data_IF_361959060792
#
_entry.id   IF_361959060792
#
_cell.length_a   1.000
_cell.length_b   1.000
_cell.length_c   1.000
_cell.angle_alpha   90.00
_cell.angle_beta   90.00
_cell.angle_gamma   90.00
#
_symmetry.space_group_name_H-M   'P 1'
#
loop_
_entity.id
_entity.type
_entity.pdbx_description
1 polymer ?
#
# COMPACT_ATOMS: atom_id res chain seq x y z
N UNK A 1 3.42 23.72 -12.03
CA UNK A 1 3.08 22.75 -10.74
C UNK A 1 1.72 22.04 -10.60
N UNK A 2 2.00 20.72 -10.09
CA UNK A 2 1.00 19.92 -10.46
C UNK A 2 0.33 20.09 -9.07
N UNK A 3 -1.37 20.43 -9.17
CA UNK A 3 -2.30 20.41 -7.75
C UNK A 3 -2.19 19.62 -6.55
N UNK A 4 -1.88 19.62 -5.55
CA UNK A 4 -1.93 18.65 -4.72
C UNK A 4 -3.40 17.72 -4.24
N UNK A 5 -3.43 16.57 -4.11
CA UNK A 5 -3.98 15.79 -3.85
C UNK A 5 -4.34 15.28 -2.26
N UNK A 6 -5.30 14.82 -1.80
CA UNK A 6 -5.84 14.00 -0.60
C UNK A 6 -5.48 12.56 -0.42
N UNK A 7 -5.03 11.87 0.41
CA UNK A 7 -5.31 10.25 0.24
C UNK A 7 -6.31 9.60 0.02
N UNK A 8 -7.73 10.80 0.64
CA UNK A 8 -9.17 10.39 0.17
C UNK A 8 -9.43 9.79 -0.95
N UNK A 9 -8.80 10.98 -2.44
CA UNK A 9 -8.93 10.89 -3.26
C UNK A 9 -8.75 9.43 -4.22
N UNK A 10 -7.70 8.84 -3.88
CA UNK A 10 -6.98 7.45 -4.36
C UNK A 10 -7.88 6.68 -3.87
N UNK A 11 -8.67 6.40 -2.55
CA UNK A 11 -9.11 5.71 -1.67
C UNK A 11 -9.91 4.46 -2.88
N UNK A 12 -9.02 3.23 -2.45
CA UNK A 12 -10.00 2.21 -3.46
C UNK A 12 -10.27 1.08 -2.25
N UNK A 13 -11.66 0.73 -2.20
CA UNK A 13 -11.32 -0.36 -2.03
C UNK A 13 -12.55 -1.41 -2.55
N UNK A 14 -11.66 -3.01 -2.66
CA UNK A 14 -11.85 -3.86 -3.11
C UNK A 14 -12.78 -5.01 -2.38
N UNK A 15 -13.63 -5.52 -2.21
CA UNK A 15 -14.00 -6.58 -1.34
C UNK A 15 -14.62 -8.18 -2.41
N UNK A 16 -14.63 -9.04 -1.57
CA UNK A 16 -14.16 -10.13 -1.80
C UNK A 16 -15.10 -11.24 -1.08
N UNK A 17 -15.29 -12.77 -2.00
CA UNK A 17 -15.67 -13.91 -1.09
C UNK A 17 -14.08 -14.31 -1.28
N UNK A 18 -13.92 -15.53 -0.66
CA UNK A 18 -12.77 -16.84 -0.08
C UNK A 18 -13.43 -17.90 -1.25
N UNK A 19 -13.14 -18.13 -2.12
CA UNK A 19 -13.69 -19.00 -3.11
C UNK A 19 -12.68 -20.63 -3.08
N UNK A 20 -12.95 -21.36 -2.87
CA UNK A 20 -12.13 -22.89 -2.82
C UNK A 20 -11.23 -22.63 -3.81
N UNK A 21 -11.26 -22.62 -5.04
CA UNK A 21 -10.22 -22.05 -6.19
C UNK A 21 -8.89 -21.60 -5.28
N UNK A 22 -8.82 -20.46 -4.01
CA UNK A 22 -8.04 -19.77 -4.06
C UNK A 22 -7.15 -19.99 -2.51
N UNK A 23 -7.67 -21.25 -2.05
CA UNK A 23 -7.56 -21.41 -0.66
C UNK A 23 -6.79 -22.89 -0.89
N UNK A 24 -5.55 -22.97 0.17
CA UNK A 24 -4.53 -24.11 0.78
C UNK A 24 -5.32 -25.28 1.58
N UNK A 25 -4.53 -26.07 1.30
CA UNK A 25 -4.87 -27.66 2.34
C UNK A 25 -5.55 -27.60 3.34
N UNK A 26 -5.16 -26.29 3.96
CA UNK A 26 -6.32 -25.62 5.60
C UNK A 26 -7.23 -25.19 5.08
N UNK A 27 -7.80 -25.07 4.04
CA UNK A 27 -9.00 -24.41 4.01
C UNK A 27 -8.66 -23.15 3.89
N UNK A 28 -7.52 -22.10 4.20
CA UNK A 28 -7.28 -20.79 3.93
C UNK A 28 -7.27 -19.85 2.93
N UNK A 29 -7.44 -19.02 2.53
CA UNK A 29 -6.56 -18.14 0.98
C UNK A 29 -5.58 -18.12 1.18
N UNK A 30 -5.11 -18.70 0.14
CA UNK A 30 -3.29 -18.42 -0.37
C UNK A 30 -2.89 -17.52 -0.33
N UNK A 31 -1.54 -17.07 0.40
CA UNK A 31 -1.10 -15.74 0.62
C UNK A 31 -0.45 -15.05 -0.79
N UNK A 32 -0.56 -15.72 -2.02
CA UNK A 32 -0.32 -14.95 -3.05
C UNK A 32 -1.44 -15.01 -4.20
N UNK A 33 -2.71 -15.48 -3.57
CA UNK A 33 -4.02 -14.60 -3.72
C UNK A 33 -4.52 -13.86 -3.28
N UNK A 34 -4.18 -13.36 -1.75
CA UNK A 34 -3.93 -12.26 -0.89
C UNK A 34 -3.11 -10.94 -1.31
N UNK A 35 -1.98 -11.35 -1.91
CA UNK A 35 -0.83 -10.44 -2.71
C UNK A 35 -1.45 -10.06 -4.11
N UNK A 36 -2.30 -10.59 -4.53
CA UNK A 36 -2.61 -10.27 -5.95
C UNK A 36 -4.27 -9.18 -5.87
N UNK A 37 -4.65 -9.35 -4.71
CA UNK A 37 -5.95 -8.67 -4.57
C UNK A 37 -5.47 -7.39 -4.23
N UNK A 38 -4.78 -7.01 -3.22
CA UNK A 38 -3.77 -5.67 -2.76
C UNK A 38 -3.07 -5.27 -3.43
N UNK A 39 -2.60 -6.00 -4.95
CA UNK A 39 -1.79 -5.60 -5.62
C UNK A 39 -2.39 -4.36 -6.98
N UNK A 40 -4.11 -4.97 -7.36
CA UNK A 40 -5.07 -4.67 -7.77
C UNK A 40 -5.71 -3.40 -7.19
N UNK A 41 -5.93 -3.79 -5.98
CA UNK A 41 -6.61 -2.30 -5.48
C UNK A 41 -5.52 -1.29 -5.20
N UNK A 42 -3.87 -1.56 -4.95
CA UNK A 42 -3.04 -0.71 -4.85
C UNK A 42 -2.85 0.14 -6.24
N UNK A 43 -2.81 -1.13 -7.15
CA UNK A 43 -2.73 -0.37 -8.72
C UNK A 43 -3.85 0.69 -9.31
N UNK A 44 -4.98 0.33 -8.61
CA UNK A 44 -6.08 1.51 -8.79
C UNK A 44 -6.00 2.64 -8.31
N UNK A 45 -5.80 2.60 -7.06
CA UNK A 45 -5.52 3.76 -6.11
C UNK A 45 -4.31 4.60 -6.46
N UNK A 46 -2.50 3.85 -7.12
CA UNK A 46 -1.81 4.87 -7.82
C UNK A 46 -2.73 5.52 -9.18
N UNK A 47 -3.29 4.65 -9.92
CA UNK A 47 -3.90 5.29 -11.12
C UNK A 47 -4.71 6.38 -11.37
N UNK A 48 -5.40 6.51 -9.35
CA UNK A 48 -6.63 7.73 -9.19
C UNK A 48 -5.85 8.31 -8.79
N UNK A 49 -4.61 8.28 -8.21
CA UNK A 49 -3.76 9.66 -8.07
C UNK A 49 -2.64 10.26 -8.75
N UNK A 50 -2.24 9.13 -9.84
CA UNK A 50 -1.34 9.85 -11.03
C UNK A 50 -2.31 10.20 -12.07
N UNK A 51 -3.15 9.55 -12.20
CA UNK A 51 -3.52 9.53 -13.61
C UNK A 51 -2.78 9.49 -14.82
N UNK A 52 -1.88 8.31 -14.70
CA UNK A 52 -1.12 7.35 -15.21
C UNK A 52 -0.75 6.53 -15.29
N UNK A 53 -0.59 5.37 -16.43
CA UNK A 53 -0.34 4.24 -15.77
C UNK A 53 0.94 4.19 -14.90
N UNK A 54 0.63 3.35 -14.00
CA UNK A 54 1.56 2.35 -12.61
C UNK A 54 1.57 1.72 -13.09
N UNK A 55 3.01 0.95 -12.81
CA UNK A 55 3.39 -0.28 -12.28
C UNK A 55 4.46 -1.03 -10.86
N UNK A 56 4.08 -1.91 -10.24
CA UNK A 56 4.65 -1.94 -9.39
C UNK A 56 6.05 -2.30 -9.23
N UNK A 57 6.47 -1.69 -8.36
CA UNK A 57 7.98 -1.32 -8.39
C UNK A 57 8.59 -2.32 -7.22
N UNK A 58 7.74 -2.42 -5.76
CA UNK A 58 7.80 -2.94 -4.61
C UNK A 58 7.17 -3.49 -4.01
N UNK A 59 6.92 -4.49 -3.18
CA UNK A 59 6.04 -4.58 -1.98
C UNK A 59 6.69 -4.99 -0.63
N UNK A 60 6.59 -4.16 0.18
CA UNK A 60 6.96 -4.20 1.62
C UNK A 60 6.04 -4.24 2.47
N UNK A 61 6.89 -4.77 3.80
CA UNK A 61 5.97 -5.55 4.95
C UNK A 61 4.63 -5.50 4.82
N UNK A 62 4.62 -7.12 4.49
CA UNK A 62 3.58 -7.94 4.83
C UNK A 62 3.75 -9.13 5.37
N UNK A 63 3.25 -8.95 6.68
CA UNK A 63 3.01 -9.91 7.62
C UNK A 63 1.40 -10.91 7.96
N UNK A 64 1.36 -11.81 7.24
CA UNK A 64 0.65 -12.92 7.55
C UNK A 64 0.05 -13.51 8.75
N UNK A 65 -0.58 -12.26 9.67
CA UNK A 65 -1.09 -12.73 11.27
C UNK A 65 -2.11 -13.56 11.19
N UNK A 66 -2.67 -13.73 10.18
CA UNK A 66 -4.05 -14.71 10.77
C UNK A 66 -4.91 -14.79 9.72
N UNK A 67 -5.04 -16.03 9.59
CA UNK A 67 -5.31 -17.11 8.48
C UNK A 67 -6.49 -16.48 8.16
N UNK A 68 -6.71 -16.45 7.11
CA UNK A 68 -8.14 -16.38 6.54
C UNK A 68 -8.98 -17.22 5.74
N UNK A 69 -9.65 -17.80 6.60
CA UNK A 69 -10.53 -18.77 5.95
C UNK A 69 -11.47 -18.55 4.85
N UNK A 70 -11.95 -20.49 4.29
CA UNK A 70 -12.91 -20.40 3.23
C UNK A 70 -14.37 -19.46 3.68
N UNK A 71 -14.75 -18.86 2.45
CA UNK A 71 -16.03 -17.89 2.63
C UNK A 71 -15.54 -16.95 3.30
N UNK A 72 -14.90 -16.24 3.81
CA UNK A 72 -14.82 -15.15 4.37
C UNK A 72 -15.14 -13.59 3.45
N UNK A 73 -15.21 -13.34 3.78
CA UNK A 73 -15.49 -11.45 2.62
C UNK A 73 -14.32 -11.19 3.35
N UNK A 74 -13.51 -10.64 2.28
CA UNK A 74 -12.50 -9.87 2.45
C UNK A 74 -12.42 -8.84 2.15
N UNK A 75 -12.24 -7.47 2.67
CA UNK A 75 -12.16 -6.21 1.69
C UNK A 75 -10.78 -5.69 2.40
N UNK A 76 -9.84 -5.34 1.35
CA UNK A 76 -9.07 -4.74 0.68
C UNK A 76 -9.06 -3.19 0.57
N UNK A 77 -8.69 -2.42 1.37
CA UNK A 77 -8.83 -0.91 1.30
C UNK A 77 -7.29 -0.49 0.77
N UNK A 78 -7.28 0.72 -0.33
CA UNK A 78 -5.57 1.07 -0.64
C UNK A 78 -6.06 2.33 -0.76
N UNK A 79 -5.25 3.25 -0.06
CA UNK A 79 -4.72 4.90 -0.41
C UNK A 79 -3.52 5.29 -0.60
N UNK A 80 -2.94 5.90 -1.19
CA UNK A 80 -1.40 6.75 -1.52
C UNK A 80 -1.12 7.27 -0.39
N UNK A 81 -0.30 6.88 0.49
CA UNK A 81 0.38 7.20 1.76
C UNK A 81 1.18 9.03 1.63
N UNK A 82 1.97 8.66 0.55
CA UNK A 82 2.84 9.00 0.19
C UNK A 82 3.53 9.31 -1.30
N UNK A 83 3.30 10.21 -1.70
CA UNK A 83 4.25 10.43 -3.24
C UNK A 83 5.61 11.17 -2.96
N UNK A 84 6.14 11.08 -4.01
CA UNK A 84 7.41 11.27 -4.73
C UNK A 84 7.48 11.69 -5.89
N UNK A 85 8.67 12.04 -6.44
CA UNK A 85 9.41 12.41 -7.86
C UNK A 85 8.20 11.88 -8.76
N UNK A 86 8.47 10.20 -9.45
CA UNK A 86 7.56 9.38 -9.79
C UNK A 86 7.23 8.76 -9.01
N UNK A 87 7.48 7.97 -7.52
CA UNK A 87 6.78 6.93 -7.29
C UNK A 87 6.41 7.38 -5.92
N UNK A 88 5.20 6.50 -5.84
CA UNK A 88 4.12 6.65 -4.76
C UNK A 88 4.01 5.47 -3.66
N UNK A 89 3.78 5.80 -2.33
CA UNK A 89 3.66 4.46 -1.60
C UNK A 89 2.25 4.45 -1.38
N UNK A 90 1.71 3.53 -1.04
CA UNK A 90 0.62 2.82 -1.11
C UNK A 90 -0.19 1.97 0.28
N UNK A 91 -0.14 2.88 0.87
CA UNK A 91 -0.61 1.87 1.84
C UNK A 91 -2.10 1.08 2.21
N UNK A 92 -1.82 -0.26 2.29
CA UNK A 92 -3.22 -1.16 2.48
C UNK A 92 -3.78 -1.62 3.65
N UNK A 93 -4.89 -1.89 4.05
CA UNK A 93 -5.38 -2.07 4.75
C UNK A 93 -6.64 -3.33 4.62
N UNK A 94 -6.22 -4.65 5.51
CA UNK A 94 -6.95 -5.88 4.90
C UNK A 94 -7.80 -6.34 5.96
N UNK A 95 -9.03 -6.06 6.01
CA UNK A 95 -10.36 -6.58 6.73
C UNK A 95 -10.70 -8.02 6.50
N UNK A 96 -11.54 -8.57 7.46
CA UNK A 96 -12.57 -9.60 7.39
C UNK A 96 -13.49 -9.08 7.64
N UNK A 97 -14.87 -9.30 7.42
CA UNK A 97 -16.08 -9.12 7.71
C UNK A 97 -16.54 -10.54 8.98
N UNK A 98 -16.92 -10.61 9.79
CA UNK A 98 -17.73 -11.66 10.65
C UNK A 98 -19.15 -11.74 10.21
N UNK A 99 -19.67 -12.84 9.11
CA UNK A 99 -20.85 -13.06 8.51
C UNK A 99 -22.02 -12.92 9.43
N UNK A 100 -21.85 -13.08 10.69
CA UNK A 100 -23.27 -13.12 11.58
C UNK A 100 -23.15 -11.49 12.38
N UNK A 101 -22.25 -11.15 12.89
CA UNK A 101 -22.66 -9.35 13.55
C UNK A 101 -22.57 -8.76 12.27
N UNK A 102 -21.81 -9.29 11.28
CA UNK A 102 -21.51 -7.45 10.29
C UNK A 102 -20.19 -6.89 10.60
N UNK A 103 -19.72 -7.18 11.82
CA UNK A 103 -18.41 -6.81 11.94
C UNK A 103 -16.46 -6.74 11.40
N UNK A 104 -16.35 -5.43 11.41
CA UNK A 104 -14.79 -5.97 10.53
C UNK A 104 -14.02 -5.91 11.24
N UNK A 105 -13.19 -7.10 11.28
CA UNK A 105 -11.68 -6.77 12.18
C UNK A 105 -10.35 -6.79 11.26
N UNK A 106 -9.86 -5.81 11.08
CA UNK A 106 -8.53 -5.57 10.72
C UNK A 106 -7.69 -6.87 10.84
N UNK A 107 -7.04 -7.31 10.09
CA UNK A 107 -6.40 -8.98 10.20
C UNK A 107 -4.93 -8.42 9.41
N UNK A 108 -4.44 -7.38 8.67
CA UNK A 108 -3.37 -7.53 7.96
C UNK A 108 -2.84 -5.46 7.59
N UNK A 109 -2.04 -5.04 7.48
CA UNK A 109 -1.18 -4.46 6.70
C UNK A 109 -0.46 -4.69 5.38
N UNK A 110 -0.33 -3.66 4.80
CA UNK A 110 0.60 -3.94 3.56
C UNK A 110 1.44 -2.66 3.05
N UNK A 111 2.36 -2.47 2.46
CA UNK A 111 2.56 -1.34 1.93
C UNK A 111 3.37 -2.12 0.23
N UNK A 112 2.67 -0.90 -0.37
CA UNK A 112 3.35 -1.44 -1.71
C UNK A 112 4.09 0.10 -2.37
N UNK A 113 5.04 -0.09 -2.88
CA UNK A 113 5.45 1.05 -3.92
C UNK A 113 5.15 1.00 -5.48
N UNK A 114 4.58 1.83 -6.04
CA UNK A 114 4.50 2.00 -7.35
C UNK A 114 5.14 3.28 -7.80
N UNK A 115 5.16 3.20 -9.20
CA UNK A 115 5.96 3.97 -10.31
C UNK A 115 5.17 4.09 -11.37
N UNK A 116 4.34 5.47 -11.64
CA UNK A 116 3.88 6.25 -12.67
C UNK A 116 4.73 6.42 -14.22
N UNK A 117 4.21 5.54 -14.77
CA UNK A 117 4.81 5.74 -16.60
C UNK A 117 4.15 6.55 -17.21
N UNK A 118 4.28 7.04 -18.17
CA UNK A 118 4.12 7.06 -19.90
C UNK A 118 4.12 5.84 -20.65
N UNK A 119 3.51 6.15 -21.90
CA UNK A 119 3.62 5.18 -22.63
C UNK A 119 4.72 4.27 -23.41
N UNK A 120 5.60 4.63 -23.22
CA UNK A 120 6.90 4.32 -23.39
C UNK A 120 7.50 3.82 -22.04
N UNK A 121 7.38 3.24 -21.05
CA UNK A 121 7.35 2.97 -19.52
C UNK A 121 8.37 4.06 -18.81
N UNK A 122 8.41 5.25 -19.19
CA UNK A 122 9.65 6.40 -18.97
C UNK A 122 8.89 6.83 -17.69
N UNK A 123 9.71 7.07 -16.26
CA UNK A 123 8.63 7.24 -15.14
C UNK A 123 8.62 8.60 -15.16
N UNK A 124 7.13 8.85 -14.69
CA UNK A 124 6.43 11.00 -14.87
C UNK A 124 6.33 11.03 -13.48
N UNK A 125 6.68 12.26 -13.18
CA UNK A 125 6.00 13.05 -12.64
C UNK A 125 4.70 12.93 -11.52
N UNK A 126 4.32 12.70 -10.42
CA UNK A 126 2.93 12.79 -9.90
C UNK A 126 2.62 13.69 -8.91
N UNK A 127 0.91 13.79 -8.81
CA UNK A 127 0.81 14.87 -7.70
C UNK A 127 1.56 14.76 -6.60
N UNK A 128 1.51 15.81 -5.73
CA UNK A 128 1.95 15.61 -4.29
C UNK A 128 0.74 15.19 -3.43
N UNK A 129 0.93 14.41 -2.19
CA UNK A 129 0.04 14.38 -1.49
C UNK A 129 -0.16 15.32 0.06
N UNK A 130 -1.35 15.97 0.50
CA UNK A 130 -1.31 16.92 1.59
C UNK A 130 -2.24 15.59 2.34
N UNK A 131 -1.84 14.70 3.51
CA UNK A 131 -2.90 14.66 4.51
C UNK A 131 -3.74 15.26 4.71
N UNK A 132 -4.97 14.71 5.51
CA UNK A 132 -5.88 15.12 5.96
C UNK A 132 -6.32 14.89 7.49
N UNK A 133 -5.76 13.86 8.02
CA UNK A 133 -6.26 12.96 9.72
C UNK A 133 -4.86 12.86 10.01
N UNK A 134 -5.11 12.46 11.65
CA UNK A 134 -3.78 12.36 12.20
C UNK A 134 -3.07 11.14 11.27
N UNK A 135 -4.03 10.28 11.42
CA UNK A 135 -3.65 9.10 10.79
C UNK A 135 -2.74 8.65 9.54
N UNK A 136 -3.27 9.76 8.85
CA UNK A 136 -2.93 10.27 6.92
C UNK A 136 -1.23 10.59 7.62
N UNK A 137 -1.58 11.60 8.36
CA UNK A 137 0.05 12.20 8.90
C UNK A 137 1.27 11.46 9.32
N UNK A 138 0.48 10.63 9.67
CA UNK A 138 1.18 9.35 10.75
C UNK A 138 2.18 8.76 9.71
N UNK A 139 0.93 7.70 8.64
CA UNK A 139 1.48 7.16 7.53
C UNK A 139 2.24 8.23 6.18
N UNK A 140 2.39 9.47 6.66
CA UNK A 140 3.04 10.21 5.57
C UNK A 140 4.64 10.16 5.82
N UNK A 141 4.11 10.46 7.50
CA UNK A 141 5.56 10.91 8.12
C UNK A 141 6.89 9.72 7.92
N UNK A 142 5.97 8.26 8.33
CA UNK A 142 6.15 7.31 7.85
C UNK A 142 6.89 6.57 7.14
N UNK A 143 6.26 7.21 5.40
CA UNK A 143 6.76 6.98 4.58
C UNK A 143 7.87 7.23 3.84
N UNK A 144 8.21 8.40 4.08
CA UNK A 144 9.96 8.92 4.15
C UNK A 144 10.58 8.07 4.69
N UNK A 145 10.43 7.57 5.50
CA UNK A 145 11.35 6.68 6.91
C UNK A 145 11.78 5.39 6.22
N UNK A 146 10.48 4.74 5.45
CA UNK A 146 10.23 3.61 4.74
C UNK A 146 11.11 3.72 3.39
N UNK A 147 11.16 4.83 3.18
CA UNK A 147 11.87 4.98 1.67
C UNK A 147 13.89 5.50 1.76
N UNK A 148 13.89 6.25 2.87
CA UNK A 148 15.22 6.66 2.91
C UNK A 148 15.80 4.47 3.33
N UNK A 149 14.85 3.90 4.27
CA UNK A 149 15.55 3.16 4.37
C UNK A 149 15.64 1.77 3.34
N UNK A 150 15.23 1.75 1.85
CA UNK A 150 15.04 1.70 1.48
C UNK A 150 16.12 1.77 -0.17
N UNK A 151 16.33 2.76 0.04
CA UNK A 151 16.94 3.41 -0.22
C UNK A 151 18.83 3.17 -0.26
N UNK A 152 19.02 2.99 1.45
CA UNK A 152 19.97 3.17 2.11
C UNK A 152 20.34 1.31 1.81
N UNK A 153 19.06 0.05 1.86
CA UNK A 153 19.90 -0.99 1.53
C UNK A 153 19.99 -1.26 0.40
N UNK A 154 19.45 -0.42 -0.92
CA UNK A 154 19.98 -0.42 -2.21
C UNK A 154 20.74 0.22 -2.25
N UNK A 155 22.04 0.52 -1.58
CA UNK A 155 23.39 1.07 -2.26
C UNK A 155 22.89 2.32 -2.23
N UNK A 156 21.09 3.27 -2.79
CA UNK A 156 21.52 4.49 -3.17
C UNK A 156 21.82 5.80 -2.30
N UNK A 157 21.88 5.37 -1.09
CA UNK A 157 21.97 6.11 -0.24
C UNK A 157 22.48 6.06 0.70
N UNK A 158 23.66 6.65 1.65
CA UNK A 158 24.66 6.89 3.04
C UNK A 158 23.38 6.90 4.23
N UNK A 159 23.84 5.75 5.02
CA UNK A 159 23.22 5.51 6.56
C UNK A 159 23.20 7.47 6.65
N UNK A 160 23.86 7.55 6.61
CA UNK A 160 23.90 9.12 7.51
C UNK A 160 23.52 10.19 6.90
N UNK A 161 22.91 10.45 5.57
CA UNK A 161 22.34 11.20 4.77
C UNK A 161 20.48 10.41 4.93
N UNK A 162 19.88 9.67 5.64
CA UNK A 162 18.66 9.20 6.00
C UNK A 162 18.30 10.11 7.20
N UNK A 163 18.22 11.73 7.26
CA UNK A 163 18.03 12.08 8.13
C UNK A 163 16.72 11.20 9.42
N UNK A 164 15.84 11.28 8.38
CA UNK A 164 14.04 10.69 8.88
C UNK A 164 14.28 9.58 9.59
N UNK A 165 14.67 8.86 8.94
CA UNK A 165 15.27 7.60 9.35
C UNK A 165 16.23 7.51 10.68
N UNK A 166 17.50 8.45 11.12
CA UNK A 166 17.89 8.59 12.09
C UNK A 166 17.43 9.09 13.28
N UNK A 167 16.75 9.99 12.86
CA UNK A 167 15.81 10.90 13.84
C UNK A 167 15.42 10.03 14.76
N UNK A 168 14.38 8.08 14.39
CA UNK A 168 14.26 7.69 15.40
C UNK A 168 15.09 6.92 16.16
N UNK A 169 16.17 7.10 16.27
CA UNK A 169 17.60 6.10 16.88
C UNK A 169 18.11 7.37 17.74
N UNK A 170 18.08 8.41 17.64
CA UNK A 170 18.01 9.43 18.18
C UNK A 170 17.34 10.03 19.79
N UNK A 171 15.97 9.84 19.39
CA UNK A 171 15.11 10.52 20.58
C UNK A 171 15.42 9.62 21.87
#
# INVERSE_FOLDING_TARGET
MMTPKHPSESLTILTDLVLPSETNHLNNLFGGELLARMDRAASIAAQRHSRNICVTASVNHVAFTKAIPLGSVVTVEAKVSRSFNSSMEIYIDVWIEDRASGNRTKTMEAIYTFVAVNATGKPVEVPPIIPQTELEQQRFDAALRRKQLSLVLAGKMKPNDATELKALFTA
#
